data_IF_740234635122
#
_entry.id   IF_740234635122
#
_cell.length_a   1.000
_cell.length_b   1.000
_cell.length_c   1.000
_cell.angle_alpha   90.00
_cell.angle_beta   90.00
_cell.angle_gamma   90.00
#
_symmetry.space_group_name_H-M   'P 1'
#
loop_
_entity.id
_entity.type
_entity.pdbx_description
1 polymer ?
#
# COMPACT_ATOMS: atom_id res chain seq x y z
N UNK A 1 -36.89 52.89 26.94
CA UNK A 1 -35.43 51.76 27.97
C UNK A 1 -36.44 50.86 28.24
N UNK A 2 -37.95 51.37 29.36
CA UNK A 2 -38.50 50.21 30.11
C UNK A 2 -38.76 48.79 29.20
N UNK A 3 -39.22 49.60 27.93
CA UNK A 3 -39.96 48.32 26.98
C UNK A 3 -38.56 47.39 26.53
N UNK A 4 -37.55 48.11 26.25
CA UNK A 4 -36.51 47.08 26.00
C UNK A 4 -36.00 46.08 27.30
N UNK A 5 -35.85 47.12 28.48
CA UNK A 5 -35.80 45.94 29.72
C UNK A 5 -36.66 44.69 29.31
N UNK A 6 -38.24 45.04 29.51
CA UNK A 6 -39.39 44.05 29.50
C UNK A 6 -38.90 42.70 28.23
N UNK A 7 -39.12 43.19 27.06
CA UNK A 7 -38.38 42.44 26.11
C UNK A 7 -37.53 41.57 26.23
N UNK A 8 -36.11 41.59 26.50
CA UNK A 8 -34.87 41.54 26.45
C UNK A 8 -34.97 40.94 27.88
N UNK A 9 -35.45 41.06 29.12
CA UNK A 9 -35.30 40.77 30.24
C UNK A 9 -33.84 41.19 30.91
N UNK A 10 -33.53 42.50 30.32
CA UNK A 10 -31.77 43.13 31.26
C UNK A 10 -32.30 44.17 31.84
N UNK A 11 -30.74 44.47 32.27
CA UNK A 11 -30.86 45.78 33.16
C UNK A 11 -30.80 46.70 32.16
N UNK A 12 -31.57 48.18 32.83
CA UNK A 12 -31.18 49.39 32.05
C UNK A 12 -29.79 49.27 31.75
N UNK A 13 -28.51 49.11 32.73
CA UNK A 13 -27.31 49.11 33.01
C UNK A 13 -26.58 48.81 31.46
N UNK A 14 -27.00 47.40 31.17
CA UNK A 14 -26.64 46.77 30.35
C UNK A 14 -26.80 46.83 29.20
N UNK A 15 -27.92 47.42 28.70
CA UNK A 15 -28.93 48.08 27.53
C UNK A 15 -27.90 49.29 27.58
N UNK A 16 -27.83 50.34 28.29
CA UNK A 16 -27.02 51.05 28.31
C UNK A 16 -25.59 51.26 27.67
N UNK A 17 -24.53 50.26 28.85
CA UNK A 17 -23.15 49.50 27.87
C UNK A 17 -23.88 49.53 26.76
N UNK A 18 -24.50 48.42 26.58
CA UNK A 18 -23.92 47.84 25.01
C UNK A 18 -24.36 48.61 23.88
N UNK A 19 -25.09 50.28 24.41
CA UNK A 19 -25.56 51.16 23.25
C UNK A 19 -24.14 52.10 23.38
N UNK A 20 -23.92 52.11 24.20
CA UNK A 20 -22.31 53.19 24.28
C UNK A 20 -21.56 51.89 23.19
N UNK A 21 -20.77 51.09 23.53
CA UNK A 21 -19.89 50.11 22.72
C UNK A 21 -20.75 50.56 21.18
N UNK A 22 -21.55 50.14 20.87
CA UNK A 22 -22.59 50.29 19.72
C UNK A 22 -21.75 51.73 18.89
N UNK A 23 -22.08 52.93 19.76
CA UNK A 23 -21.80 54.52 19.39
C UNK A 23 -20.30 54.28 19.14
N UNK A 24 -19.26 53.90 20.51
CA UNK A 24 -18.40 54.56 20.02
C UNK A 24 -17.44 53.14 19.14
N UNK A 25 -17.88 52.10 18.85
CA UNK A 25 -17.35 51.41 17.42
C UNK A 25 -18.00 51.98 16.62
N UNK A 26 -18.67 51.95 16.48
CA UNK A 26 -19.22 52.92 15.07
C UNK A 26 -18.93 54.06 14.20
N UNK A 27 -18.40 54.91 15.36
CA UNK A 27 -17.61 56.13 15.31
C UNK A 27 -15.82 55.88 14.67
N UNK A 28 -15.67 54.61 15.03
CA UNK A 28 -13.84 54.24 15.05
C UNK A 28 -13.98 53.32 13.47
N UNK A 29 -15.16 52.57 13.58
CA UNK A 29 -14.98 51.39 12.13
C UNK A 29 -15.81 51.40 11.57
N UNK A 30 -17.12 52.64 11.61
CA UNK A 30 -18.13 52.66 10.79
C UNK A 30 -19.31 52.07 10.61
N UNK A 31 -19.01 50.68 11.67
CA UNK A 31 -20.47 49.74 12.10
C UNK A 31 -19.95 49.71 13.87
N UNK A 32 -21.53 49.36 13.90
CA UNK A 32 -21.74 49.14 15.58
C UNK A 32 -21.33 47.84 16.24
N UNK A 33 -20.34 47.68 16.65
CA UNK A 33 -19.99 46.03 17.21
C UNK A 33 -20.96 45.47 18.28
N UNK A 34 -21.71 45.18 18.85
CA UNK A 34 -22.27 45.23 19.99
C UNK A 34 -22.71 43.58 20.32
N UNK A 35 -21.46 42.93 19.58
CA UNK A 35 -21.06 41.63 20.06
C UNK A 35 -21.01 41.55 22.00
N UNK A 36 -20.88 40.35 22.51
CA UNK A 36 -20.82 40.09 23.84
C UNK A 36 -19.36 39.93 23.81
N UNK A 37 -18.57 40.82 24.46
CA UNK A 37 -17.30 40.37 25.33
C UNK A 37 -16.96 39.36 26.29
N UNK A 38 -17.48 38.27 26.12
CA UNK A 38 -17.67 37.24 27.17
C UNK A 38 -16.56 36.08 26.14
N UNK A 39 -16.71 36.13 24.94
CA UNK A 39 -15.89 35.39 24.18
C UNK A 39 -14.56 35.93 23.87
N UNK A 40 -13.54 34.26 24.96
CA UNK A 40 -12.02 34.94 24.82
C UNK A 40 -12.08 34.98 26.69
N UNK A 41 -13.26 36.07 27.76
CA UNK A 41 -12.83 36.15 28.90
C UNK A 41 -13.49 34.50 29.87
N UNK A 42 -14.23 33.37 29.15
CA UNK A 42 -14.32 32.98 29.83
C UNK A 42 -13.71 31.40 29.34
N UNK A 43 -12.96 31.39 28.39
CA UNK A 43 -12.15 30.61 27.77
C UNK A 43 -10.74 30.35 28.72
N UNK A 44 -11.30 29.82 30.09
CA UNK A 44 -9.80 29.38 31.04
C UNK A 44 -8.27 28.93 30.29
N UNK A 45 -7.73 29.92 31.08
CA UNK A 45 -6.39 28.94 30.97
C UNK A 45 -6.24 27.49 30.31
N UNK A 46 -5.74 27.31 29.42
CA UNK A 46 -5.31 25.43 28.74
C UNK A 46 -4.28 25.10 29.44
N UNK A 47 -4.62 24.26 30.49
CA UNK A 47 -3.49 23.54 31.23
C UNK A 47 -2.51 22.90 30.81
N UNK A 48 -2.41 22.20 29.22
CA UNK A 48 -1.73 21.92 28.33
C UNK A 48 -1.56 22.82 27.02
N UNK A 49 -0.63 23.40 26.93
CA UNK A 49 0.24 24.21 25.82
C UNK A 49 0.05 23.28 24.94
N UNK A 50 0.20 23.98 23.44
CA UNK A 50 0.39 22.76 22.69
C UNK A 50 1.82 22.34 22.20
N UNK A 51 2.58 23.31 22.47
CA UNK A 51 4.08 23.05 22.66
C UNK A 51 4.52 22.10 23.37
N UNK A 52 4.03 22.21 24.94
CA UNK A 52 4.19 21.31 25.97
C UNK A 52 3.79 20.22 25.90
N UNK A 53 2.79 19.97 25.22
CA UNK A 53 2.01 18.86 24.54
C UNK A 53 3.10 18.09 23.97
N UNK A 54 3.68 18.96 22.98
CA UNK A 54 4.24 18.27 21.93
C UNK A 54 5.68 17.65 22.68
N UNK A 55 6.26 18.34 23.26
CA UNK A 55 7.54 17.74 24.16
C UNK A 55 6.79 17.07 24.68
N UNK A 56 5.82 16.58 26.11
CA UNK A 56 5.87 15.65 26.47
C UNK A 56 5.73 14.60 25.62
N UNK A 57 4.86 14.48 24.51
CA UNK A 57 4.46 13.40 23.58
C UNK A 57 5.45 12.98 22.95
N UNK A 58 7.09 13.80 22.64
CA UNK A 58 8.01 13.86 22.18
C UNK A 58 9.05 12.99 23.14
N UNK A 59 9.34 13.46 24.16
CA UNK A 59 10.01 12.72 25.48
C UNK A 59 9.64 11.14 25.76
N UNK A 60 8.55 10.40 25.28
CA UNK A 60 8.30 9.37 25.77
C UNK A 60 8.55 8.47 24.80
N UNK A 61 8.92 7.15 25.11
CA UNK A 61 9.07 6.25 24.00
C UNK A 61 8.06 5.59 22.99
N UNK A 62 8.26 5.50 22.09
CA UNK A 62 7.44 4.80 20.84
C UNK A 62 6.85 3.87 21.27
N UNK A 63 6.89 2.74 21.56
CA UNK A 63 6.22 1.27 22.38
C UNK A 63 5.16 1.97 23.48
N UNK A 64 5.20 2.95 24.02
CA UNK A 64 4.48 3.71 25.20
C UNK A 64 3.45 4.83 24.39
N UNK A 65 4.07 4.96 22.96
CA UNK A 65 2.61 5.63 22.40
C UNK A 65 1.36 5.12 21.23
N UNK A 66 1.31 3.73 21.45
CA UNK A 66 0.92 3.44 20.46
C UNK A 66 -0.61 3.43 20.69
N UNK A 67 -1.23 3.67 22.00
CA UNK A 67 -2.57 3.79 22.11
C UNK A 67 -2.84 5.05 23.10
N UNK A 68 -4.22 5.53 22.99
CA UNK A 68 -4.43 7.10 24.17
C UNK A 68 -4.53 6.58 25.09
N UNK A 69 -4.44 5.12 25.90
CA UNK A 69 -4.44 5.38 27.39
C UNK A 69 -3.14 5.07 27.75
N UNK A 70 -2.29 4.16 27.19
CA UNK A 70 -0.61 4.28 27.49
C UNK A 70 -0.16 5.46 27.15
N UNK A 71 -0.12 6.06 25.93
CA UNK A 71 0.38 8.20 25.76
C UNK A 71 0.06 8.48 26.97
N UNK A 72 -1.57 8.58 27.48
CA UNK A 72 -1.89 9.44 28.63
C UNK A 72 -1.12 9.71 29.93
N UNK A 73 -1.44 7.79 30.17
CA UNK A 73 -0.62 7.56 31.31
C UNK A 73 1.37 7.94 30.98
N UNK A 74 1.43 7.79 30.43
CA UNK A 74 3.07 8.28 30.17
C UNK A 74 3.20 9.69 29.90
N UNK A 75 2.58 10.47 29.52
CA UNK A 75 2.39 12.14 29.35
C UNK A 75 2.05 12.66 30.50
N UNK A 76 1.34 11.80 31.17
CA UNK A 76 0.02 13.08 32.07
C UNK A 76 -0.82 13.83 31.35
N UNK A 77 -0.71 13.74 30.44
CA UNK A 77 -2.27 14.40 29.46
C UNK A 77 -3.69 13.70 29.26
N UNK A 78 -4.32 14.57 29.57
CA UNK A 78 -5.13 13.49 29.68
C UNK A 78 -6.25 13.14 28.35
N UNK A 79 -6.99 11.94 28.31
CA UNK A 79 -7.09 11.37 26.67
C UNK A 79 -7.79 12.34 25.66
N UNK A 80 -8.85 13.02 26.63
CA UNK A 80 -9.56 14.06 25.92
C UNK A 80 -8.70 15.07 25.33
N UNK A 81 -7.63 15.59 26.05
CA UNK A 81 -6.56 17.01 25.49
C UNK A 81 -5.75 16.25 24.18
N UNK A 82 -5.31 14.55 24.12
CA UNK A 82 -4.74 14.19 23.59
C UNK A 82 -5.60 14.02 21.70
N UNK A 83 -6.63 14.04 22.36
CA UNK A 83 -8.47 13.67 20.81
C UNK A 83 -8.21 14.85 20.54
N UNK A 84 -8.28 15.51 21.61
CA UNK A 84 -8.42 17.59 20.79
C UNK A 84 -7.50 17.71 20.30
N UNK A 85 -6.03 17.27 20.45
CA UNK A 85 -4.60 17.31 19.37
C UNK A 85 -5.00 16.52 17.94
N UNK A 86 -5.50 15.33 18.10
CA UNK A 86 -5.68 14.45 17.07
C UNK A 86 -6.55 15.28 15.88
N UNK A 87 -7.58 16.05 16.50
CA UNK A 87 -8.92 16.44 15.70
C UNK A 87 -8.23 17.78 14.55
N UNK A 88 -7.26 18.47 15.80
CA UNK A 88 -6.94 19.43 15.12
C UNK A 88 -5.72 19.27 14.53
N UNK A 89 -5.37 17.68 13.61
CA UNK A 89 -4.08 17.17 13.18
C UNK A 89 -2.90 17.58 13.78
N UNK A 90 -2.87 18.57 14.47
CA UNK A 90 -1.35 18.72 15.68
C UNK A 90 -0.92 16.56 16.61
N UNK A 91 -1.40 16.06 16.88
CA UNK A 91 -1.07 14.37 16.57
C UNK A 91 -1.97 13.94 15.55
N UNK A 92 -1.43 12.67 15.13
CA UNK A 92 -1.18 11.98 13.84
C UNK A 92 -1.36 10.48 14.00
N UNK A 93 -2.43 9.91 13.82
CA UNK A 93 -2.15 8.16 14.06
C UNK A 93 -1.11 7.90 12.80
N UNK A 94 -0.30 7.15 13.12
CA UNK A 94 0.62 6.85 11.69
C UNK A 94 0.71 5.07 12.40
N UNK A 95 1.25 4.27 11.08
CA UNK A 95 1.02 2.82 10.96
C UNK A 95 2.79 2.71 10.39
N UNK A 96 3.62 2.22 11.24
CA UNK A 96 5.18 1.88 10.52
C UNK A 96 4.87 0.32 10.33
N UNK A 97 5.31 -0.04 9.11
CA UNK A 97 5.32 -1.42 8.55
C UNK A 97 6.40 -2.05 8.74
N UNK A 98 6.63 -3.05 9.70
CA UNK A 98 8.28 -3.60 9.42
C UNK A 98 8.90 -4.08 8.27
N UNK A 99 10.19 -3.88 8.04
CA UNK A 99 11.00 -3.96 7.32
C UNK A 99 11.60 -5.01 7.70
N UNK A 100 12.07 -5.96 6.89
CA UNK A 100 13.27 -6.85 6.57
C UNK A 100 14.21 -6.07 7.12
N UNK A 101 14.97 -6.46 8.05
CA UNK A 101 16.94 -5.71 8.50
C UNK A 101 17.61 -6.32 7.31
N UNK A 102 18.46 -5.22 6.73
CA UNK A 102 19.20 -5.51 6.18
C UNK A 102 20.65 -5.44 6.78
N UNK A 103 21.44 -6.51 6.11
CA UNK A 103 22.70 -6.53 7.13
C UNK A 103 23.53 -5.81 6.29
N UNK A 104 25.12 -5.64 7.14
CA UNK A 104 26.18 -5.03 5.78
C UNK A 104 26.26 -5.53 4.41
N UNK A 105 26.37 -6.96 4.82
CA UNK A 105 26.52 -7.64 3.47
C UNK A 105 25.32 -7.40 2.86
N UNK A 106 23.98 -7.59 3.53
CA UNK A 106 22.95 -7.27 2.20
C UNK A 106 22.44 -5.98 1.43
N UNK A 107 23.53 -5.06 2.16
CA UNK A 107 23.31 -3.89 1.86
C UNK A 107 24.45 -3.35 0.65
N UNK A 108 25.79 -4.19 0.52
CA UNK A 108 27.13 -4.55 -0.37
C UNK A 108 26.49 -4.87 -1.63
N UNK A 109 25.45 -5.93 -1.32
CA UNK A 109 25.03 -7.04 -2.64
C UNK A 109 24.17 -6.32 -2.96
N UNK A 110 23.25 -5.41 -2.48
CA UNK A 110 21.89 -4.39 -3.48
C UNK A 110 22.76 -3.65 -3.97
N UNK A 111 23.58 -3.32 -3.26
CA UNK A 111 24.27 -1.72 -3.95
C UNK A 111 25.14 -2.32 -5.36
N UNK A 112 25.72 -3.50 -5.04
CA UNK A 112 26.85 -3.90 -6.51
C UNK A 112 25.77 -4.69 -7.40
N UNK A 113 24.31 -5.09 -6.89
CA UNK A 113 23.41 -5.04 -8.05
C UNK A 113 22.65 -4.19 -8.89
N UNK A 114 22.28 -3.19 -8.23
CA UNK A 114 22.55 -1.86 -8.77
C UNK A 114 23.34 -1.33 -9.65
N UNK A 115 24.50 -1.22 -9.11
CA UNK A 115 25.52 -1.16 -9.79
C UNK A 115 26.00 -1.89 -11.16
N UNK A 116 25.95 -2.66 -11.56
CA UNK A 116 26.06 -3.50 -12.38
C UNK A 116 24.76 -3.32 -13.55
N UNK A 117 24.08 -2.27 -13.43
CA UNK A 117 22.63 -1.82 -14.04
C UNK A 117 23.99 -0.33 -14.35
N UNK A 118 24.46 0.36 -14.79
CA UNK A 118 24.98 1.23 -14.59
C UNK A 118 26.57 0.89 -15.33
N UNK A 119 26.05 1.63 -17.12
CA UNK A 119 27.07 1.25 -18.06
C UNK A 119 27.48 2.73 -18.50
N UNK A 120 28.66 2.76 -18.74
CA UNK A 120 29.58 3.68 -19.47
C UNK A 120 28.53 4.49 -20.75
N UNK A 121 28.59 5.30 -20.87
CA UNK A 121 27.96 5.89 -22.07
C UNK A 121 29.56 6.62 -22.89
N UNK A 122 28.93 7.72 -23.97
CA UNK A 122 30.11 8.27 -24.59
C UNK A 122 30.50 9.45 -23.83
N UNK A 123 31.25 9.98 -23.92
CA UNK A 123 32.15 11.42 -23.27
C UNK A 123 32.16 11.02 -21.97
N UNK A 124 32.33 9.65 -21.03
CA UNK A 124 32.36 9.68 -19.83
C UNK A 124 31.24 9.34 -19.11
N UNK A 125 30.03 10.04 -19.67
CA UNK A 125 28.62 9.89 -19.49
C UNK A 125 27.92 7.93 -18.44
N UNK A 126 27.22 8.56 -17.72
CA UNK A 126 26.69 6.99 -17.01
C UNK A 126 25.01 7.22 -17.16
N UNK A 127 24.88 6.01 -17.89
CA UNK A 127 23.61 5.27 -18.47
C UNK A 127 23.29 4.50 -17.62
N UNK A 128 21.63 4.01 -17.32
CA UNK A 128 20.89 3.11 -17.08
C UNK A 128 21.09 1.65 -18.16
N UNK A 129 20.48 1.01 -17.95
CA UNK A 129 20.57 -0.11 -18.34
C UNK A 129 19.14 -0.19 -18.51
N UNK A 130 19.08 -0.16 -20.19
CA UNK A 130 17.55 -0.26 -20.64
C UNK A 130 16.60 -1.69 -19.65
N UNK A 131 17.08 -2.60 -19.76
CA UNK A 131 16.41 -3.88 -19.45
C UNK A 131 15.11 -4.08 -20.30
N UNK A 132 15.37 -4.15 -21.96
CA UNK A 132 14.97 -4.23 -22.93
C UNK A 132 15.13 -5.94 -23.11
N UNK A 133 16.22 -6.49 -22.60
CA UNK A 133 16.72 -7.88 -23.34
C UNK A 133 16.53 -8.63 -21.73
N UNK A 134 15.66 -8.08 -20.86
CA UNK A 134 15.53 -9.06 -19.40
C UNK A 134 13.77 -9.17 -19.16
N UNK A 135 13.70 -10.87 -18.39
CA UNK A 135 12.47 -10.93 -18.67
C UNK A 135 12.54 -10.89 -17.31
N UNK A 136 11.72 -10.76 -15.83
CA UNK A 136 11.60 -10.55 -14.61
C UNK A 136 10.53 -12.07 -14.67
N UNK A 137 10.99 -12.84 -13.90
CA UNK A 137 9.93 -13.96 -13.11
C UNK A 137 9.74 -13.69 -12.01
N UNK A 138 8.41 -14.12 -11.42
CA UNK A 138 8.36 -14.12 -10.18
C UNK A 138 6.92 -14.96 -9.89
N UNK A 139 6.69 -15.48 -8.88
CA UNK A 139 5.77 -16.45 -8.18
C UNK A 139 4.95 -15.32 -7.31
N UNK A 140 3.68 -15.72 -7.78
CA UNK A 140 2.26 -14.96 -6.43
C UNK A 140 0.92 -15.41 -6.33
N UNK A 141 0.70 -15.94 -4.91
CA UNK A 141 -0.32 -16.14 -4.70
C UNK A 141 -1.59 -15.34 -4.69
N UNK A 142 -2.85 -15.36 -5.45
CA UNK A 142 -3.84 -15.37 -5.75
C UNK A 142 -4.89 -15.90 -5.00
N UNK A 143 -5.93 -15.77 -4.03
CA UNK A 143 -6.69 -16.20 -3.01
C UNK A 143 -8.17 -15.89 -4.01
N UNK A 144 -8.98 -17.06 -3.81
CA UNK A 144 -10.27 -16.98 -4.57
C UNK A 144 -11.46 -16.21 -3.92
N UNK A 145 -10.99 -15.46 -2.65
CA UNK A 145 -11.76 -14.54 -1.97
C UNK A 145 -11.09 -13.93 -1.42
N UNK A 146 -11.12 -12.37 -0.98
CA UNK A 146 -9.87 -11.55 0.04
C UNK A 146 -10.82 -11.71 1.43
N UNK A 147 -9.89 -11.73 2.13
CA UNK A 147 -10.45 -11.79 3.83
C UNK A 147 -10.82 -10.28 3.77
N UNK A 148 -10.58 -9.18 3.61
CA UNK A 148 -10.93 -8.00 3.54
C UNK A 148 -11.08 -7.38 2.11
N UNK A 149 -12.28 -7.05 1.89
CA UNK A 149 -12.30 -6.34 0.77
C UNK A 149 -13.25 -5.24 0.51
N UNK A 150 -12.52 -4.27 0.07
CA UNK A 150 -13.33 -3.13 0.12
C UNK A 150 -14.39 -2.46 -1.04
N UNK A 151 -15.23 -1.80 0.09
CA UNK A 151 -16.42 -1.92 -1.01
C UNK A 151 -16.56 0.11 -1.22
N UNK A 152 -16.75 0.71 -2.39
CA UNK A 152 -17.91 1.97 -1.81
C UNK A 152 -19.34 1.58 -1.81
N UNK A 153 -19.63 2.32 -1.00
CA UNK A 153 -21.21 1.90 -0.75
C UNK A 153 -21.46 3.69 -0.46
N UNK A 154 -22.84 3.54 -0.57
CA UNK A 154 -23.54 5.10 -0.45
C UNK A 154 -23.90 5.06 0.83
N UNK A 155 -24.24 6.00 1.62
CA UNK A 155 -24.04 6.25 3.14
C UNK A 155 -25.80 5.48 3.49
N UNK A 156 -26.58 5.47 3.06
CA UNK A 156 -27.32 4.47 3.60
C UNK A 156 -27.55 3.27 2.88
N UNK A 157 -26.41 2.73 2.10
CA UNK A 157 -26.14 0.98 1.82
C UNK A 157 -25.66 -0.02 3.12
N UNK A 158 -26.51 -0.56 3.58
CA UNK A 158 -25.83 -1.66 3.91
C UNK A 158 -24.98 -2.11 3.74
N UNK A 159 -23.78 -2.86 4.64
CA UNK A 159 -22.37 -3.34 4.20
C UNK A 159 -22.63 -4.92 4.02
N UNK A 160 -21.94 -4.89 2.21
CA UNK A 160 -22.64 -6.46 2.07
C UNK A 160 -21.96 -7.53 2.86
N UNK A 161 -22.72 -8.85 3.71
CA UNK A 161 -22.32 -9.70 4.16
C UNK A 161 -21.34 -10.88 3.61
N UNK A 162 -20.72 -11.00 4.15
CA UNK A 162 -19.87 -12.23 3.21
C UNK A 162 -19.43 -12.99 4.25
N UNK A 163 -19.86 -14.95 3.79
CA UNK A 163 -19.72 -15.42 5.05
C UNK A 163 -18.88 -16.73 4.15
N UNK A 164 -18.33 -17.29 4.65
CA UNK A 164 -16.98 -18.49 4.88
C UNK A 164 -17.14 -18.89 6.05
N UNK A 165 -16.92 -20.62 5.95
CA UNK A 165 -16.76 -21.71 6.68
C UNK A 165 -15.96 -21.03 8.03
N UNK A 166 -14.33 -20.92 7.15
CA UNK A 166 -13.42 -20.71 7.58
C UNK A 166 -11.99 -20.14 7.18
N UNK A 167 -11.89 -18.60 7.42
CA UNK A 167 -10.34 -17.72 6.67
C UNK A 167 -9.19 -18.21 6.48
N UNK A 168 -8.87 -19.63 7.21
CA UNK A 168 -8.11 -19.72 7.29
C UNK A 168 -8.23 -21.28 5.88
N UNK A 169 -8.94 -21.60 5.10
CA UNK A 169 -9.15 -22.49 4.44
C UNK A 169 -9.38 -22.23 3.57
N UNK A 170 -9.26 -20.47 3.09
CA UNK A 170 -9.24 -19.80 1.79
C UNK A 170 -8.44 -20.25 0.80
N UNK A 171 -8.85 -20.89 -0.32
CA UNK A 171 -8.34 -21.29 -1.37
C UNK A 171 -7.17 -20.61 -1.85
N UNK A 172 -5.89 -20.52 -2.31
CA UNK A 172 -5.18 -19.86 -2.69
C UNK A 172 -4.41 -20.36 -3.85
N UNK A 173 -4.23 -19.95 -4.66
CA UNK A 173 -2.93 -20.57 -6.35
C UNK A 173 -2.11 -20.05 -6.48
N UNK A 174 -0.79 -20.34 -6.36
CA UNK A 174 0.59 -19.65 -6.99
C UNK A 174 0.47 -19.66 -8.42
N UNK A 175 1.05 -18.86 -9.14
CA UNK A 175 0.95 -18.59 -10.35
C UNK A 175 2.66 -17.78 -10.40
N UNK A 176 3.18 -18.35 -11.52
CA UNK A 176 4.37 -18.29 -12.23
C UNK A 176 4.38 -17.28 -13.15
N UNK A 177 4.87 -16.06 -12.89
CA UNK A 177 4.25 -15.43 -13.88
C UNK A 177 5.83 -14.13 -14.65
N UNK A 178 5.81 -14.69 -15.58
CA UNK A 178 7.11 -13.97 -16.56
C UNK A 178 6.49 -12.52 -17.15
N UNK A 179 7.31 -11.25 -17.30
CA UNK A 179 7.09 -10.19 -17.75
C UNK A 179 7.98 -9.68 -17.96
N UNK A 180 8.10 -8.87 -19.05
CA UNK A 180 9.36 -7.89 -19.89
C UNK A 180 9.06 -6.38 -19.81
N UNK A 181 9.94 -5.59 -20.55
CA UNK A 181 9.53 -4.06 -20.89
C UNK A 181 8.80 -4.23 -21.69
N UNK A 182 7.46 -3.53 -21.78
CA UNK A 182 6.92 -3.20 -22.95
C UNK A 182 7.34 -2.29 -24.21
N UNK A 183 7.11 -2.72 -25.24
CA UNK A 183 7.84 -2.34 -26.20
C UNK A 183 7.15 -1.51 -27.32
N UNK A 184 7.18 -0.14 -27.50
CA UNK A 184 6.56 0.72 -28.88
C UNK A 184 6.83 -0.02 -30.13
N UNK A 185 5.90 -0.02 -30.60
CA UNK A 185 6.24 -0.21 -31.99
C UNK A 185 6.93 -1.70 -32.50
N UNK A 186 6.50 -2.76 -32.26
CA UNK A 186 7.28 -3.85 -32.52
C UNK A 186 6.95 -4.31 -33.91
N UNK A 187 5.41 -4.91 -34.09
CA UNK A 187 4.55 -5.07 -35.37
C UNK A 187 4.64 -3.47 -36.11
N UNK A 188 5.55 -3.44 -36.93
CA UNK A 188 5.50 -2.50 -38.14
C UNK A 188 4.67 -2.21 -38.81
N UNK A 189 3.79 -3.43 -39.11
CA UNK A 189 2.51 -3.44 -39.91
C UNK A 189 1.27 -3.51 -39.23
N UNK A 190 1.46 -4.13 -38.19
CA UNK A 190 0.33 -3.50 -37.42
C UNK A 190 -0.07 -2.80 -36.37
N UNK A 191 1.08 -2.18 -36.47
CA UNK A 191 0.98 -0.28 -35.23
C UNK A 191 1.10 -1.26 -34.26
N UNK A 192 1.58 -2.41 -33.71
CA UNK A 192 1.10 -3.51 -32.38
C UNK A 192 1.97 -2.77 -31.78
N UNK A 193 1.96 -2.17 -30.29
CA UNK A 193 2.60 -2.73 -28.80
C UNK A 193 2.82 -3.95 -28.33
N UNK A 194 4.06 -3.90 -27.94
CA UNK A 194 4.30 -5.32 -26.97
C UNK A 194 4.17 -5.18 -25.67
N UNK A 195 3.14 -5.21 -25.09
CA UNK A 195 2.68 -5.28 -23.95
C UNK A 195 3.46 -5.68 -22.90
N UNK A 196 4.39 -6.90 -23.02
CA UNK A 196 5.37 -7.15 -22.31
C UNK A 196 5.47 -8.24 -21.45
N UNK A 197 3.93 -9.21 -21.67
CA UNK A 197 3.36 -9.99 -20.94
C UNK A 197 4.09 -11.17 -22.06
N UNK A 198 4.72 -11.77 -20.75
CA UNK A 198 5.00 -13.55 -21.58
C UNK A 198 3.97 -14.21 -21.29
N UNK A 199 3.77 -14.91 -19.93
CA UNK A 199 2.88 -15.70 -19.43
C UNK A 199 2.23 -15.51 -17.99
N UNK A 200 1.69 -16.21 -17.83
CA UNK A 200 0.98 -16.70 -16.28
C UNK A 200 0.35 -17.87 -16.14
N UNK A 201 1.04 -18.79 -15.16
CA UNK A 201 1.35 -20.15 -15.24
C UNK A 201 0.60 -20.30 -13.59
N UNK A 202 -0.74 -20.83 -13.91
CA UNK A 202 -1.04 -21.37 -12.21
C UNK A 202 -0.16 -22.77 -11.65
N UNK A 203 0.20 -23.03 -10.15
CA UNK A 203 0.67 -24.11 -10.20
C UNK A 203 -0.27 -25.13 -9.56
N UNK A 204 -0.86 -25.22 -10.56
CA UNK A 204 -2.22 -26.91 -9.81
C UNK A 204 -1.78 -28.03 -10.68
N UNK A 205 -2.59 -29.20 -10.23
CA UNK A 205 -2.76 -30.47 -10.93
C UNK A 205 -4.01 -31.12 -10.61
N UNK A 206 -4.64 -31.99 -11.75
CA UNK A 206 -6.17 -32.53 -11.75
C UNK A 206 -6.11 -33.39 -10.61
N UNK A 207 -6.86 -33.44 -9.87
CA UNK A 207 -7.04 -35.09 -9.03
C UNK A 207 -8.52 -34.90 -8.50
N UNK A 208 -8.41 -36.67 -8.97
CA UNK A 208 -10.35 -37.00 -8.22
C UNK A 208 -10.56 -37.20 -6.92
N UNK A 209 -11.55 -36.23 -7.04
CA UNK A 209 -12.19 -36.25 -6.06
C UNK A 209 -12.40 -37.59 -5.20
N UNK A 210 -11.86 -38.11 -3.99
CA UNK A 210 -11.61 -39.02 -2.84
C UNK A 210 -13.18 -39.20 -2.06
N UNK A 211 -13.56 -37.91 -1.60
CA UNK A 211 -14.91 -37.82 -1.35
C UNK A 211 -16.32 -37.09 -1.94
N UNK A 212 -17.34 -37.72 -1.42
CA UNK A 212 -18.54 -37.14 -1.99
C UNK A 212 -18.79 -36.05 -0.67
N UNK A 213 -19.01 -34.74 -1.54
CA UNK A 213 -19.29 -33.44 -1.05
C UNK A 213 -20.89 -32.95 -1.29
N UNK A 214 -21.57 -32.02 -0.96
CA UNK A 214 -22.57 -31.55 -1.33
C UNK A 214 -22.91 -31.09 -2.89
N UNK A 215 -21.58 -30.47 -3.49
CA UNK A 215 -21.49 -29.87 -4.99
C UNK A 215 -20.16 -30.81 -5.62
N UNK A 216 -19.98 -32.34 -5.24
CA UNK A 216 -19.19 -32.51 -5.86
C UNK A 216 -19.11 -34.38 -5.62
N UNK A 217 -19.47 -34.99 -6.63
CA UNK A 217 -19.97 -36.48 -6.71
C UNK A 217 -18.27 -37.10 -6.15
N UNK A 218 -17.91 -37.86 -5.32
CA UNK A 218 -16.86 -38.99 -5.87
C UNK A 218 -16.34 -39.11 -7.22
N UNK A 219 -14.95 -38.87 -7.67
CA UNK A 219 -14.45 -39.14 -8.51
C UNK A 219 -14.44 -38.21 -9.73
N UNK A 220 -15.33 -37.13 -9.19
CA UNK A 220 -14.99 -35.81 -10.20
C UNK A 220 -13.61 -34.95 -10.39
N UNK A 221 -12.78 -34.93 -11.53
CA UNK A 221 -11.47 -34.40 -11.46
C UNK A 221 -11.96 -33.16 -10.91
N UNK A 222 -11.16 -32.63 -10.51
CA UNK A 222 -10.98 -31.12 -9.37
C UNK A 222 -9.49 -30.49 -9.61
N UNK A 223 -9.50 -29.50 -10.17
CA UNK A 223 -8.19 -28.45 -10.03
C UNK A 223 -7.81 -28.35 -8.60
N UNK A 224 -6.71 -28.64 -8.23
CA UNK A 224 -5.87 -28.28 -6.61
C UNK A 224 -4.91 -27.47 -6.72
N UNK A 225 -4.80 -26.99 -5.71
CA UNK A 225 -3.34 -25.94 -5.89
C UNK A 225 -1.62 -27.00 -5.27
N UNK A 226 -1.11 -26.92 -5.52
CA UNK A 226 0.30 -27.85 -4.97
C UNK A 226 1.32 -26.86 -4.83
N UNK A 227 2.13 -27.49 -3.84
CA UNK A 227 3.33 -27.02 -3.61
C UNK A 227 4.25 -26.65 -4.27
N UNK A 228 4.97 -25.97 -4.72
CA UNK A 228 6.17 -25.77 -5.29
C UNK A 228 7.50 -26.44 -5.01
N UNK A 229 8.28 -27.42 -5.26
CA UNK A 229 9.09 -27.65 -6.01
C UNK A 229 10.11 -27.78 -6.48
N UNK A 230 11.37 -27.60 -6.44
CA UNK A 230 12.32 -27.49 -7.19
C UNK A 230 12.52 -28.19 -8.73
N UNK A 231 11.84 -29.20 -8.42
CA UNK A 231 11.25 -30.31 -9.72
C UNK A 231 10.03 -29.69 -10.58
N UNK A 232 9.25 -29.37 -10.40
CA UNK A 232 8.40 -29.04 -10.42
C UNK A 232 8.42 -27.32 -11.20
N UNK A 233 8.79 -26.74 -10.35
CA UNK A 233 9.37 -25.04 -10.91
C UNK A 233 10.38 -25.31 -11.96
N UNK A 234 11.58 -26.13 -12.33
CA UNK A 234 12.77 -26.39 -13.43
C UNK A 234 11.83 -26.96 -14.51
N UNK A 235 10.60 -27.88 -14.31
CA UNK A 235 9.68 -28.10 -15.21
C UNK A 235 9.22 -27.23 -16.37
N UNK A 236 8.41 -26.31 -15.16
CA UNK A 236 7.74 -24.60 -15.24
C UNK A 236 8.79 -23.68 -16.51
N UNK A 237 9.49 -23.14 -15.91
CA UNK A 237 10.66 -22.61 -16.47
C UNK A 237 10.98 -23.30 -17.60
N UNK A 238 11.39 -24.56 -18.08
CA UNK A 238 11.99 -24.85 -19.42
C UNK A 238 10.19 -24.90 -20.04
N UNK A 239 9.19 -26.09 -19.82
CA UNK A 239 8.25 -26.29 -20.79
C UNK A 239 7.47 -25.22 -21.13
N UNK A 240 7.42 -24.18 -19.84
CA UNK A 240 6.10 -23.12 -19.76
C UNK A 240 6.99 -21.34 -20.30
N UNK A 241 7.86 -21.47 -19.35
CA UNK A 241 8.36 -19.82 -19.05
C UNK A 241 9.29 -19.70 -20.67
N UNK A 242 10.27 -20.55 -21.17
CA UNK A 242 11.26 -20.35 -21.87
C UNK A 242 10.75 -20.70 -23.24
N UNK A 243 10.06 -21.53 -23.26
CA UNK A 243 8.82 -21.77 -24.57
C UNK A 243 7.71 -20.67 -24.65
N UNK A 244 7.48 -19.97 -24.12
CA UNK A 244 6.24 -18.76 -24.09
C UNK A 244 7.28 -17.28 -24.33
N UNK A 245 8.69 -17.62 -23.89
CA UNK A 245 9.81 -16.79 -24.14
C UNK A 245 9.79 -16.52 -25.88
N UNK A 246 10.22 -17.21 -26.16
CA UNK A 246 10.64 -17.85 -27.90
C UNK A 246 9.71 -17.88 -28.46
N UNK A 247 8.38 -18.05 -28.39
CA UNK A 247 6.99 -17.74 -29.02
C UNK A 247 6.51 -16.57 -29.15
N UNK A 248 6.56 -15.35 -27.76
CA UNK A 248 6.38 -13.85 -27.83
C UNK A 248 7.43 -13.29 -27.86
N UNK A 249 8.66 -13.72 -28.29
CA UNK A 249 9.85 -12.36 -28.00
C UNK A 249 9.47 -11.54 -29.26
N UNK A 250 10.10 -9.93 -29.04
CA UNK A 250 9.48 -9.57 -30.18
C UNK A 250 10.94 -9.66 -31.14
N UNK A 251 12.10 -9.22 -30.34
CA UNK A 251 13.06 -9.12 -31.44
C UNK A 251 13.96 -10.64 -31.67
N UNK A 252 14.42 -10.61 -32.92
CA UNK A 252 14.99 -11.99 -33.20
C UNK A 252 16.63 -11.76 -34.00
N UNK A 253 16.58 -10.57 -33.09
CA UNK A 253 18.29 -9.98 -33.65
C UNK A 253 19.13 -10.44 -32.39
N UNK A 254 19.17 -11.95 -32.08
CA UNK A 254 20.49 -12.46 -31.96
C UNK A 254 20.94 -12.29 -30.33
N UNK A 255 20.44 -11.15 -29.80
CA UNK A 255 20.86 -10.71 -28.75
C UNK A 255 20.39 -11.53 -27.57
N UNK A 256 21.20 -12.38 -26.46
CA UNK A 256 20.94 -13.03 -25.29
C UNK A 256 19.76 -12.33 -24.53
N UNK A 257 18.76 -13.19 -24.23
CA UNK A 257 17.84 -12.51 -23.67
C UNK A 257 18.17 -13.34 -22.15
N UNK A 258 17.86 -12.59 -20.80
CA UNK A 258 18.42 -12.89 -19.59
C UNK A 258 16.60 -13.04 -18.79
N UNK A 259 16.84 -13.84 -18.31
CA UNK A 259 16.24 -14.37 -17.35
C UNK A 259 16.12 -13.75 -15.55
N UNK A 260 15.65 -12.83 -14.81
CA UNK A 260 15.88 -12.65 -13.76
C UNK A 260 14.95 -13.05 -13.36
N UNK A 261 14.94 -13.78 -11.45
CA UNK A 261 14.10 -14.23 -10.59
C UNK A 261 15.01 -13.99 -9.22
N UNK A 262 13.91 -14.61 -8.34
CA UNK A 262 14.37 -14.20 -6.67
C UNK A 262 15.83 -15.54 -6.44
N UNK A 263 16.03 -15.83 -5.12
CA UNK A 263 16.73 -16.54 -4.81
C UNK A 263 16.14 -17.21 -3.89
N UNK A 264 14.45 -17.93 -3.98
CA UNK A 264 13.68 -18.61 -3.28
C UNK A 264 14.65 -19.66 -2.96
N UNK A 265 14.75 -20.91 -2.24
CA UNK A 265 15.31 -22.28 -2.16
C UNK A 265 14.70 -23.34 -2.89
N UNK A 266 13.18 -23.50 -4.04
CA UNK A 266 12.82 -23.98 -4.46
C UNK A 266 13.30 -23.35 -6.23
N UNK A 267 14.58 -22.74 -6.45
CA UNK A 267 14.80 -22.07 -7.79
C UNK A 267 16.03 -22.51 -8.17
N UNK A 268 16.32 -22.78 -9.12
CA UNK A 268 17.03 -23.82 -10.10
C UNK A 268 18.56 -22.48 -9.82
N UNK A 269 19.28 -23.81 -9.85
CA UNK A 269 20.85 -22.50 -9.74
C UNK A 269 21.09 -21.82 -10.77
N UNK A 270 21.58 -21.22 -11.24
CA UNK A 270 21.87 -19.95 -12.20
C UNK A 270 22.62 -21.28 -13.27
N UNK A 271 23.63 -22.21 -12.78
CA UNK A 271 24.34 -23.16 -13.46
C UNK A 271 23.70 -24.68 -13.77
N UNK A 272 22.36 -24.37 -13.38
CA UNK A 272 21.71 -25.84 -13.69
C UNK A 272 21.47 -26.17 -15.19
N UNK A 273 22.20 -27.38 -15.77
CA UNK A 273 22.29 -27.91 -16.74
C UNK A 273 21.30 -27.93 -18.10
N UNK A 274 20.03 -28.49 -17.14
CA UNK A 274 18.54 -28.15 -17.78
C UNK A 274 18.00 -26.87 -18.20
N UNK A 275 17.93 -26.08 -17.69
CA UNK A 275 17.86 -24.65 -17.50
C UNK A 275 18.85 -24.57 -18.54
N UNK A 276 20.10 -24.41 -18.65
CA UNK A 276 20.97 -24.09 -19.68
C UNK A 276 21.02 -24.31 -21.02
N UNK A 277 20.61 -25.85 -21.18
CA UNK A 277 20.37 -26.00 -22.64
C UNK A 277 19.02 -25.91 -22.74
N UNK A 278 17.80 -25.71 -22.30
CA UNK A 278 16.94 -24.96 -22.57
C UNK A 278 16.89 -23.81 -22.82
N UNK A 279 17.58 -22.99 -22.65
CA UNK A 279 18.06 -21.41 -22.94
C UNK A 279 18.79 -21.61 -24.06
N UNK A 280 19.92 -22.30 -24.31
CA UNK A 280 20.09 -22.26 -25.97
C UNK A 280 19.25 -22.59 -26.76
N UNK A 281 19.37 -21.39 -27.79
CA UNK A 281 18.44 -21.85 -29.32
C UNK A 281 18.48 -23.25 -29.54
N UNK A 282 18.18 -24.29 -30.22
CA UNK A 282 17.96 -25.05 -30.83
C UNK A 282 17.47 -24.27 -32.18
N UNK A 283 18.56 -23.96 -33.00
CA UNK A 283 18.72 -23.59 -33.93
C UNK A 283 18.74 -24.85 -35.06
#
# INVERSE_FOLDING_TARGET
MEELMRTFNVSQATISRIWTRGCTSAALTGCAKVASKMAGRIAGTRKYSDEGARDNVSSVPHHLRCNFRSLASATGIPKTTLWRHLKAKKLRRTTSRLKAMLTQNHRLARYNFAKSFVRAGQLGTRRWHDMMDIVHIDEKWFYITQVNRRFYLWHDEAVPQRKAQSKWHITKVMFLCAVARPRPRHDSKRHAMWDGKVGLWPFVETKLAKRKYKNRDRGTPVTVPISVTKPIYRYNLIDKVFSAIQAKWPDRRGRPIFAQQDNAKPHVAEDDAAVKAAGQLND
#
